data_IF_545475638470
#
_entry.id   IF_545475638470
#
_cell.length_a   1.000
_cell.length_b   1.000
_cell.length_c   1.000
_cell.angle_alpha   90.00
_cell.angle_beta   90.00
_cell.angle_gamma   90.00
#
_symmetry.space_group_name_H-M   'P 1'
#
loop_
_entity.id
_entity.type
_entity.pdbx_description
1 polymer ?
#
# COMPACT_ATOMS: atom_id res chain seq x y z
N UNK A 1 14.48 11.50 -2.59
CA UNK A 1 14.05 10.35 -1.98
C UNK A 1 14.15 8.71 -2.96
N UNK A 2 14.29 7.88 -1.53
CA UNK A 2 14.65 6.42 -2.07
C UNK A 2 13.81 6.01 -2.94
N UNK A 3 14.02 5.16 -4.20
CA UNK A 3 12.83 4.43 -4.71
C UNK A 3 12.82 3.41 -5.20
N UNK A 4 11.25 2.88 -4.49
CA UNK A 4 11.30 1.44 -3.99
C UNK A 4 10.13 0.45 -4.67
N UNK A 5 9.77 -0.75 -5.40
CA UNK A 5 9.12 -1.32 -5.76
C UNK A 5 8.94 -2.55 -5.26
N UNK A 6 7.78 -2.99 -4.43
CA UNK A 6 7.08 -3.82 -3.92
C UNK A 6 6.58 -4.72 -5.03
N UNK A 7 6.83 -5.97 -4.85
CA UNK A 7 6.08 -7.20 -5.54
C UNK A 7 5.03 -7.65 -4.91
N UNK A 8 3.61 -7.25 -4.83
CA UNK A 8 2.84 -8.00 -4.46
C UNK A 8 2.11 -6.75 -3.73
N UNK A 9 0.48 -7.14 -3.50
CA UNK A 9 -0.20 -6.24 -3.35
C UNK A 9 -1.12 -6.98 -2.12
N UNK A 10 -0.50 -8.34 -1.49
CA UNK A 10 -1.79 -8.82 -0.51
C UNK A 10 -1.10 -7.98 0.73
N UNK A 11 -1.33 -8.15 2.02
CA UNK A 11 -1.48 -7.72 3.26
C UNK A 11 0.10 -6.56 3.78
N UNK A 12 1.19 -8.22 3.79
CA UNK A 12 2.30 -7.19 3.79
C UNK A 12 3.05 -6.36 2.94
N UNK A 13 2.67 -6.63 1.62
CA UNK A 13 3.20 -5.89 0.32
C UNK A 13 2.55 -4.24 1.15
N UNK A 14 1.25 -4.42 0.89
CA UNK A 14 0.58 -2.91 1.60
C UNK A 14 0.76 -2.48 2.19
N UNK A 15 1.05 -2.95 3.84
CA UNK A 15 1.97 -2.55 4.94
C UNK A 15 3.19 -2.28 4.87
N UNK A 16 4.15 -2.09 4.55
CA UNK A 16 5.41 -2.21 4.03
C UNK A 16 5.43 -1.25 3.19
N UNK A 17 4.76 -0.49 2.22
CA UNK A 17 4.13 0.00 1.51
C UNK A 17 3.79 1.28 2.08
N UNK A 18 2.71 1.38 2.44
CA UNK A 18 2.65 2.56 4.11
C UNK A 18 4.33 3.07 4.80
N UNK A 19 4.47 1.81 5.59
CA UNK A 19 5.73 1.96 6.27
C UNK A 19 6.77 3.20 5.39
N UNK A 20 7.06 2.92 4.03
CA UNK A 20 8.11 3.20 3.50
C UNK A 20 7.79 4.70 3.12
N UNK A 21 6.30 4.78 2.94
CA UNK A 21 5.46 6.23 2.28
C UNK A 21 5.79 7.14 3.52
N UNK A 22 5.29 6.53 4.29
CA UNK A 22 5.86 7.76 5.80
C UNK A 22 7.18 8.01 6.03
N UNK A 23 8.08 7.42 5.50
CA UNK A 23 9.36 7.63 5.67
C UNK A 23 9.86 8.37 4.46
N UNK A 24 8.93 8.99 3.39
CA UNK A 24 9.01 9.92 2.23
C UNK A 24 9.90 9.31 1.37
N UNK A 25 9.48 7.77 1.21
CA UNK A 25 10.08 7.05 0.28
C UNK A 25 9.37 7.30 -0.85
N UNK A 26 9.60 7.22 -2.41
CA UNK A 26 8.36 7.02 -3.55
C UNK A 26 8.39 5.26 -3.69
N UNK A 27 6.92 5.04 -3.26
CA UNK A 27 6.83 3.38 -3.36
C UNK A 27 5.73 3.31 -4.47
N UNK A 28 6.20 2.35 -5.41
CA UNK A 28 5.57 1.84 -6.55
C UNK A 28 4.92 0.20 -6.14
N UNK A 29 3.81 -0.51 -5.48
CA UNK A 29 3.47 -1.35 -5.66
C UNK A 29 2.96 -2.01 -7.03
N UNK A 30 3.50 -3.49 -7.62
CA UNK A 30 2.59 -3.91 -8.64
C UNK A 30 2.01 -4.90 -7.88
N UNK A 31 0.73 -5.02 -8.62
CA UNK A 31 -0.55 -6.03 -8.04
C UNK A 31 0.17 -7.53 -9.38
N UNK A 32 -1.01 -8.51 -8.99
CA UNK A 32 -0.63 -9.60 -9.90
C UNK A 32 -1.53 -9.03 -11.34
N UNK A 33 -2.55 -8.62 -11.30
CA UNK A 33 -3.53 -8.18 -12.84
C UNK A 33 -3.99 -6.53 -12.15
N UNK A 34 -4.09 -6.17 -13.88
CA UNK A 34 -4.31 -4.91 -14.26
C UNK A 34 -5.83 -4.48 -13.13
N UNK A 35 -6.61 -5.37 -13.22
CA UNK A 35 -8.13 -5.38 -12.34
C UNK A 35 -8.05 -4.97 -11.23
N UNK A 36 -6.67 -6.23 -10.43
CA UNK A 36 -6.70 -5.77 -8.77
C UNK A 36 -6.13 -3.95 -8.50
N UNK A 37 -4.82 -3.93 -9.46
CA UNK A 37 -4.48 -2.77 -9.57
C UNK A 37 -5.39 -1.55 -9.66
N UNK A 38 -6.46 -1.64 -10.57
CA UNK A 38 -7.43 -0.53 -10.35
C UNK A 38 -8.62 -0.57 -9.00
N UNK A 39 -8.70 -2.00 -8.70
CA UNK A 39 -9.57 -2.19 -7.59
C UNK A 39 -8.29 -1.11 -6.57
N UNK A 40 -7.48 -1.33 -6.37
CA UNK A 40 -6.75 -0.74 -4.94
C UNK A 40 -6.50 0.80 -5.69
N UNK A 41 -6.32 1.12 -6.53
CA UNK A 41 -6.38 2.68 -7.08
C UNK A 41 -8.08 3.11 -6.63
N UNK A 42 -8.96 2.84 -6.87
CA UNK A 42 -10.34 2.99 -6.72
C UNK A 42 -11.02 2.67 -5.45
N UNK A 43 -10.60 2.05 -4.39
CA UNK A 43 -10.69 1.62 -3.28
C UNK A 43 -9.95 2.96 -2.46
N UNK A 44 -10.76 3.88 -1.49
CA UNK A 44 -10.40 3.90 -0.13
C UNK A 44 -10.15 2.28 0.59
N UNK A 45 -8.61 2.75 0.55
CA UNK A 45 -7.82 1.52 1.43
C UNK A 45 -9.07 0.14 2.18
N UNK A 46 -8.99 -0.50 2.16
CA UNK A 46 -10.37 -1.20 2.69
C UNK A 46 -10.09 -1.30 4.16
N UNK A 47 -11.00 -0.39 4.38
CA UNK A 47 -11.13 -0.47 6.40
C UNK A 47 -11.01 -1.45 7.10
N UNK A 48 -11.31 -2.68 6.50
CA UNK A 48 -10.96 -4.26 7.16
C UNK A 48 -9.81 -4.58 7.22
N UNK A 49 -8.27 -4.12 6.50
CA UNK A 49 -7.25 -4.49 6.72
C UNK A 49 -6.76 -3.82 7.53
N UNK A 50 -7.31 -2.44 7.79
CA UNK A 50 -6.77 -1.71 8.92
C UNK A 50 -7.72 -1.63 10.58
N UNK A 51 -8.49 -2.76 10.46
CA UNK A 51 -9.41 -3.23 11.90
C UNK A 51 -8.25 -3.52 12.40
N UNK A 52 -7.81 -2.51 13.53
CA UNK A 52 -7.35 -2.76 14.76
C UNK A 52 -5.62 -2.24 14.26
N UNK A 53 -5.41 -1.46 13.34
CA UNK A 53 -4.28 -0.87 12.97
C UNK A 53 -4.46 0.86 13.60
N UNK A 54 -3.91 1.63 13.98
CA UNK A 54 -4.20 3.43 14.32
C UNK A 54 -2.91 3.36 12.98
N UNK A 55 -3.43 4.03 12.30
CA UNK A 55 -2.52 4.71 11.22
C UNK A 55 -2.27 6.17 12.15
N UNK A 56 -1.06 6.27 11.69
CA UNK A 56 -0.74 7.89 11.95
C UNK A 56 -1.29 8.70 11.42
N UNK A 57 -2.01 9.74 11.99
CA UNK A 57 -2.50 10.62 11.78
C UNK A 57 -1.18 11.71 10.84
N UNK A 58 -1.20 11.96 9.48
CA UNK A 58 -0.48 12.50 8.87
C UNK A 58 -1.13 14.27 8.44
#
# INVERSE_FOLDING_TARGET
MPKVAIIGTTTWGLTLGVALAVKRAEVRLWARTEEEAARLLNAEFPSELFSGITLPRG
#
